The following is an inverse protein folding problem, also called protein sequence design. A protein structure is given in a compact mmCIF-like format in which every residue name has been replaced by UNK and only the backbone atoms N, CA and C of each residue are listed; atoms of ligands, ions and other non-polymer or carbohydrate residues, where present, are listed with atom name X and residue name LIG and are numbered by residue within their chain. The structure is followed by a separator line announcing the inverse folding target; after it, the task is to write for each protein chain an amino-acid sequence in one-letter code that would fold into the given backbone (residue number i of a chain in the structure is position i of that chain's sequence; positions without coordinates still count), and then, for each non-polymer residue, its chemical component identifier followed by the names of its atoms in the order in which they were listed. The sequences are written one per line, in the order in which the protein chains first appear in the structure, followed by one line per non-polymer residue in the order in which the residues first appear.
data_IF_024047275665
#
_entry.id   IF_024047275665
#
_cell.length_a   1.000
_cell.length_b   1.000
_cell.length_c   1.000
_cell.angle_alpha   90.00
_cell.angle_beta   90.00
_cell.angle_gamma   90.00
#
_symmetry.space_group_name_H-M   'P 1'
#
loop_
_entity.id
_entity.type
_entity.pdbx_description
1 polymer ?
#
# COMPACT_ATOMS: atom_id res chain seq x y z
N UNK A 1 22.10 9.00 -44.78
CA UNK A 1 21.26 10.00 -45.05
C UNK A 1 20.31 9.33 -45.24
N UNK A 2 18.81 10.03 -44.64
CA UNK A 2 17.62 9.50 -44.73
C UNK A 2 16.84 9.49 -45.98
N UNK A 3 15.65 8.76 -46.34
CA UNK A 3 15.07 8.95 -47.45
C UNK A 3 14.48 10.15 -47.60
N UNK A 4 14.32 11.08 -48.97
CA UNK A 4 13.59 12.63 -49.12
C UNK A 4 12.56 12.59 -48.37
N UNK A 5 12.08 12.66 -47.34
CA UNK A 5 10.71 13.43 -46.77
C UNK A 5 9.80 14.09 -47.25
N UNK A 6 9.90 14.87 -49.17
CA UNK A 6 9.40 15.72 -49.63
C UNK A 6 7.94 15.12 -50.19
N UNK A 7 7.45 13.83 -50.08
CA UNK A 7 6.15 13.52 -49.86
C UNK A 7 5.52 13.48 -48.67
N UNK A 8 4.31 14.15 -48.76
CA UNK A 8 2.86 13.65 -47.62
C UNK A 8 2.79 12.51 -47.22
N UNK A 9 3.28 11.43 -48.26
CA UNK A 9 3.24 9.88 -47.66
C UNK A 9 4.42 9.02 -47.38
N UNK A 10 5.53 10.18 -47.74
CA UNK A 10 6.90 9.20 -46.80
C UNK A 10 6.63 10.15 -45.85
N UNK A 11 6.62 11.11 -45.09
CA UNK A 11 6.15 11.85 -44.49
C UNK A 11 5.11 11.07 -42.94
N UNK A 12 3.97 10.78 -43.77
CA UNK A 12 3.24 9.92 -43.21
C UNK A 12 3.97 8.30 -42.36
N UNK A 13 4.31 7.18 -43.88
CA UNK A 13 4.96 6.81 -43.31
C UNK A 13 6.18 6.27 -42.18
N UNK A 14 7.01 7.62 -42.33
CA UNK A 14 8.09 7.47 -41.11
C UNK A 14 7.41 8.32 -39.97
N UNK A 15 6.66 8.99 -39.68
CA UNK A 15 6.07 9.03 -38.77
C UNK A 15 4.99 7.78 -38.24
N UNK A 16 4.66 6.96 -39.07
CA UNK A 16 3.90 5.64 -38.47
C UNK A 16 5.25 5.00 -38.08
N UNK A 17 6.19 4.51 -38.40
CA UNK A 17 7.17 3.81 -38.47
C UNK A 17 7.65 4.25 -36.95
N UNK A 18 7.57 5.43 -36.31
CA UNK A 18 8.10 5.93 -35.12
C UNK A 18 7.34 5.37 -34.03
N UNK A 19 6.03 5.85 -34.34
CA UNK A 19 4.63 5.41 -33.55
C UNK A 19 4.63 4.04 -33.66
N UNK A 20 4.48 2.83 -34.11
CA UNK A 20 4.68 1.51 -34.03
C UNK A 20 5.59 1.26 -33.48
N UNK A 21 6.87 1.64 -33.53
CA UNK A 21 8.12 1.79 -32.79
C UNK A 21 7.81 1.45 -31.16
N UNK A 22 7.24 3.00 -31.21
CA UNK A 22 7.64 3.19 -29.90
C UNK A 22 6.04 2.64 -28.92
N UNK A 23 4.91 2.44 -29.16
CA UNK A 23 4.16 1.34 -28.93
C UNK A 23 4.53 0.25 -28.84
N UNK A 24 5.36 -1.15 -29.45
CA UNK A 24 6.21 -2.04 -29.14
C UNK A 24 7.35 -1.78 -28.04
N UNK A 25 7.63 -0.71 -27.88
CA UNK A 25 8.64 -0.63 -27.23
C UNK A 25 7.88 -0.04 -25.64
N UNK A 26 6.96 0.27 -25.93
CA UNK A 26 6.22 0.58 -24.44
C UNK A 26 5.15 -0.56 -23.94
N UNK A 27 4.70 -1.39 -24.98
CA UNK A 27 4.17 -2.87 -24.63
C UNK A 27 4.94 -4.02 -24.12
N UNK A 28 6.29 -3.83 -25.08
CA UNK A 28 7.43 -4.63 -24.07
C UNK A 28 7.67 -3.91 -22.70
N UNK A 29 7.86 -2.93 -22.23
CA UNK A 29 7.80 -2.60 -21.03
C UNK A 29 6.66 -2.89 -19.85
N UNK A 30 5.51 -3.22 -20.43
CA UNK A 30 4.80 -3.71 -19.73
C UNK A 30 4.40 -5.15 -19.23
N UNK A 31 4.48 -5.44 -20.51
CA UNK A 31 4.20 -7.39 -20.29
C UNK A 31 6.02 -8.06 -19.65
N UNK A 32 6.91 -6.98 -19.37
CA UNK A 32 8.10 -7.46 -19.00
C UNK A 32 9.36 -8.44 -20.11
N UNK A 33 8.76 -7.51 -21.04
CA UNK A 33 9.95 -8.11 -22.19
C UNK A 33 10.63 -6.81 -22.61
N UNK A 34 11.71 -6.90 -21.68
CA UNK A 34 13.28 -6.05 -21.71
C UNK A 34 13.93 -5.82 -22.61
N UNK A 35 13.96 -7.14 -24.05
CA UNK A 35 14.84 -7.42 -24.65
C UNK A 35 14.60 -6.20 -25.79
N UNK A 36 13.50 -5.71 -26.32
CA UNK A 36 13.53 -4.47 -27.29
C UNK A 36 13.59 -3.45 -26.83
N UNK A 37 13.82 -3.21 -25.21
CA UNK A 37 13.90 -1.70 -24.91
C UNK A 37 15.33 -1.40 -25.40
N UNK A 38 15.32 0.35 -25.75
CA UNK A 38 16.40 0.86 -26.05
C UNK A 38 17.53 1.20 -24.91
N UNK A 39 18.93 0.34 -24.54
CA UNK A 39 19.43 0.12 -23.55
C UNK A 39 20.27 1.33 -24.12
N UNK A 40 20.38 2.39 -23.18
CA UNK A 40 21.39 3.11 -23.07
C UNK A 40 22.47 2.65 -23.09
N UNK A 41 23.75 2.09 -23.58
CA UNK A 41 24.90 1.80 -23.61
C UNK A 41 25.42 2.82 -22.81
N UNK A 42 26.20 2.80 -21.22
CA UNK A 42 26.52 3.53 -20.89
C UNK A 42 28.23 3.99 -21.22
N UNK A 43 28.10 5.28 -21.74
CA UNK A 43 29.15 5.56 -22.49
C UNK A 43 30.11 6.47 -21.34
N UNK A 44 31.26 5.83 -20.68
CA UNK A 44 31.51 5.97 -18.73
C UNK A 44 31.33 7.47 -18.86
N UNK A 45 31.19 8.66 -19.53
CA UNK A 45 32.03 9.78 -19.20
C UNK A 45 31.29 11.08 -19.05
N UNK A 46 29.79 10.29 -18.62
CA UNK A 46 28.96 11.56 -18.36
C UNK A 46 28.29 11.40 -16.82
N UNK A 47 28.55 11.89 -16.26
CA UNK A 47 27.93 12.23 -14.54
C UNK A 47 26.56 13.20 -14.53
N UNK A 48 25.87 12.55 -14.78
CA UNK A 48 24.21 12.81 -14.40
C UNK A 48 22.99 12.28 -14.29
N UNK A 49 22.18 12.06 -13.61
CA UNK A 49 21.05 11.61 -13.44
C UNK A 49 20.98 9.79 -13.37
N UNK A 50 20.27 9.59 -12.07
CA UNK A 50 20.19 7.69 -11.97
C UNK A 50 19.54 7.48 -13.18
N UNK A 51 20.01 6.20 -13.64
CA UNK A 51 19.38 5.78 -15.01
C UNK A 51 18.01 5.02 -14.46
N UNK A 52 17.12 5.51 -15.20
CA UNK A 52 15.62 5.58 -15.47
C UNK A 52 15.27 4.27 -15.89
N UNK A 53 15.06 3.67 -14.67
CA UNK A 53 14.67 1.73 -14.89
C UNK A 53 13.65 1.82 -15.86
N UNK A 54 14.00 1.08 -16.96
CA UNK A 54 12.75 0.72 -17.76
C UNK A 54 11.81 -0.34 -17.78
N UNK A 55 12.12 -1.15 -17.13
CA UNK A 55 11.65 -2.16 -16.40
C UNK A 55 10.12 -1.41 -15.92
N UNK A 56 9.84 -1.22 -16.87
CA UNK A 56 8.12 -0.89 -15.86
C UNK A 56 7.36 -2.23 -15.38
N UNK A 57 7.18 -3.32 -15.78
CA UNK A 57 6.30 -4.39 -15.11
C UNK A 57 6.86 -4.70 -13.88
N UNK A 58 8.57 -4.62 -13.74
CA UNK A 58 9.36 -5.32 -12.45
C UNK A 58 8.88 -4.40 -11.49
N UNK A 59 9.10 -2.75 -11.89
CA UNK A 59 8.91 -1.96 -10.79
C UNK A 59 7.46 -1.48 -10.15
N UNK A 60 6.77 -1.73 -11.24
CA UNK A 60 5.04 -2.03 -10.88
C UNK A 60 4.98 -3.12 -9.89
N UNK A 61 5.58 -4.28 -10.20
CA UNK A 61 5.28 -5.64 -9.46
C UNK A 61 5.72 -5.25 -8.09
N UNK A 62 7.03 -4.56 -7.89
CA UNK A 62 7.18 -4.17 -6.09
C UNK A 62 6.61 -3.10 -5.36
N UNK A 63 5.70 -2.62 -6.76
CA UNK A 63 4.80 -1.66 -5.72
C UNK A 63 3.61 -2.58 -5.38
N UNK A 64 2.77 -3.13 -6.35
CA UNK A 64 2.16 -4.27 -6.10
C UNK A 64 2.38 -5.11 -4.75
N UNK A 65 3.67 -5.47 -4.03
CA UNK A 65 3.82 -6.13 -3.24
C UNK A 65 3.74 -5.28 -1.87
N UNK A 66 3.90 -4.18 -2.07
CA UNK A 66 4.62 -3.14 -0.81
C UNK A 66 2.69 -2.98 -0.57
N UNK A 67 1.94 -2.37 -1.93
CA UNK A 67 0.56 -2.40 -1.49
C UNK A 67 -0.22 -3.23 -0.80
N UNK A 68 0.16 -4.69 -0.97
CA UNK A 68 -0.16 -5.78 -0.70
C UNK A 68 0.49 -5.72 1.16
N UNK A 69 1.51 -5.50 1.16
CA UNK A 69 2.05 -5.74 2.58
C UNK A 69 1.32 -4.07 3.30
N UNK A 70 1.14 -3.33 2.82
CA UNK A 70 0.20 -2.11 3.36
C UNK A 70 -1.11 -2.43 3.66
N UNK A 71 -1.45 -3.03 3.34
CA UNK A 71 -3.19 -3.27 3.36
C UNK A 71 -3.75 -4.41 4.65
N UNK A 72 -2.50 -5.40 4.91
CA UNK A 72 -2.24 -6.61 4.80
C UNK A 72 -1.76 -6.33 6.51
N UNK A 73 -1.23 -5.33 6.71
CA UNK A 73 -0.52 -4.39 8.02
C UNK A 73 -1.83 -4.03 8.82
N UNK A 74 -2.87 -3.40 8.06
CA UNK A 74 -3.90 -2.82 8.62
C UNK A 74 -5.07 -4.00 9.14
N UNK A 75 -4.83 -5.21 8.94
CA UNK A 75 -5.69 -6.33 9.38
C UNK A 75 -5.34 -6.51 10.60
N UNK A 76 -3.98 -6.23 11.44
CA UNK A 76 -3.38 -6.60 12.26
C UNK A 76 -3.45 -5.39 13.81
N UNK A 77 -3.26 -4.23 13.24
CA UNK A 77 -3.52 -3.59 14.18
C UNK A 77 -5.30 -2.64 14.18
N UNK A 78 -5.58 -2.27 13.06
CA UNK A 78 -7.11 -1.38 13.19
C UNK A 78 -8.23 -2.14 13.46
N UNK A 79 -8.21 -3.16 13.73
CA UNK A 79 -9.61 -3.98 13.82
C UNK A 79 -10.44 -3.71 14.87
N UNK A 80 -9.47 -2.98 15.79
CA UNK A 80 -10.24 -1.94 17.07
C UNK A 80 -9.41 -1.07 17.17
N UNK A 81 -8.63 -0.47 16.31
CA UNK A 81 -8.12 1.01 16.25
C UNK A 81 -9.29 2.20 16.18
N UNK A 82 -9.88 2.28 17.34
CA UNK A 82 -10.82 3.82 17.80
C UNK A 82 -9.57 4.84 18.57
N UNK A 83 -8.44 5.00 18.01
CA UNK A 83 -7.43 6.11 18.80
C UNK A 83 -7.89 7.27 17.64
N UNK A 84 -8.55 8.30 18.34
CA UNK A 84 -8.76 9.23 17.97
C UNK A 84 -7.24 10.08 16.76
N UNK A 85 -7.55 10.38 15.93
CA UNK A 85 -6.53 11.03 14.72
C UNK A 85 -5.83 12.33 15.17
N UNK A 86 -4.79 11.87 16.01
CA UNK A 86 -3.43 12.76 16.48
C UNK A 86 -3.37 12.94 14.89
N UNK A 87 -3.24 14.09 14.32
CA UNK A 87 -2.96 14.19 13.11
C UNK A 87 -1.24 14.79 12.91
N UNK A 88 -0.58 14.39 12.55
CA UNK A 88 1.00 14.61 12.31
C UNK A 88 1.02 16.15 11.86
N UNK A 89 0.61 16.93 12.41
CA UNK A 89 0.73 18.51 11.99
C UNK A 89 1.91 18.95 13.21
N UNK A 90 2.83 19.44 12.74
CA UNK A 90 4.14 20.20 13.72
C UNK A 90 3.50 21.96 13.39
N UNK A 91 2.67 22.19 15.04
CA UNK A 91 3.34 23.12 15.04
C UNK A 91 2.81 23.69 16.58
N UNK A 92 3.63 24.13 17.12
CA UNK A 92 3.19 25.00 18.91
C UNK A 92 2.20 25.58 19.05
N UNK A 93 2.25 26.36 20.64
CA UNK A 93 1.89 27.06 21.18
C UNK A 93 -0.18 26.90 21.46
N UNK A 94 -0.25 27.12 22.92
CA UNK A 94 -1.43 27.08 23.50
C UNK A 94 -1.86 26.72 24.78
N UNK A 95 -2.00 27.02 25.95
CA UNK A 95 -2.63 26.51 26.78
C UNK A 95 -3.86 27.12 27.31
N UNK A 96 -4.79 26.23 27.52
CA UNK A 96 -5.67 26.45 28.53
C UNK A 96 -6.87 25.73 28.32
N UNK A 97 -7.49 24.29 29.70
CA UNK A 97 -8.30 24.34 30.17
C UNK A 97 -9.98 23.53 29.67
N UNK A 98 -10.04 22.25 29.63
CA UNK A 98 -10.69 21.65 31.50
C UNK A 98 -11.57 20.50 31.13
N UNK A 99 -11.08 19.93 32.25
CA UNK A 99 -12.03 18.66 33.03
C UNK A 99 -13.28 17.73 31.29
N UNK A 100 -13.83 16.74 32.00
CA UNK A 100 -13.83 15.53 32.87
C UNK A 100 -14.11 14.15 32.34
N UNK A 101 -14.16 12.65 32.54
CA UNK A 101 -13.50 11.90 33.27
C UNK A 101 -13.76 10.94 32.94
N UNK A 102 -11.90 10.45 33.89
CA UNK A 102 -12.26 8.89 33.99
C UNK A 102 -10.89 8.39 34.95
N UNK A 103 -10.84 8.24 36.22
CA UNK A 103 -9.81 7.74 37.14
C UNK A 103 -8.57 6.86 36.71
N UNK A 104 -7.28 7.21 36.25
CA UNK A 104 -6.19 5.93 36.18
C UNK A 104 -6.17 5.46 38.35
N UNK A 105 -6.17 4.74 38.48
CA UNK A 105 -4.93 4.90 40.19
C UNK A 105 -3.94 5.35 39.78
N UNK A 106 -3.86 5.96 40.71
CA UNK A 106 -2.18 6.62 41.22
C UNK A 106 -1.44 5.65 41.79
N UNK A 107 -0.01 5.44 41.72
CA UNK A 107 0.89 4.81 42.34
C UNK A 107 0.39 4.71 44.04
N UNK A 108 -0.25 5.75 44.49
CA UNK A 108 -0.54 6.41 45.96
C UNK A 108 -2.53 5.43 46.22
N UNK A 109 -2.88 4.64 45.10
CA UNK A 109 -4.14 4.28 45.62
C UNK A 109 -3.87 2.52 45.32
N UNK A 110 -2.35 2.16 45.78
CA UNK A 110 -2.02 0.46 46.12
C UNK A 110 -2.09 -0.03 47.81
N UNK A 111 -2.64 -0.87 47.63
CA UNK A 111 -2.78 -1.39 48.59
C UNK A 111 -2.67 -3.33 48.85
N UNK A 112 -2.87 -3.63 50.32
CA UNK A 112 -2.01 -4.72 50.56
C UNK A 112 -3.01 -5.73 49.79
N UNK A 113 -2.56 -6.58 49.37
CA UNK A 113 -3.17 -7.54 48.55
C UNK A 113 -3.22 -7.20 46.71
N UNK A 114 -2.60 -6.16 46.12
CA UNK A 114 -2.63 -6.12 45.09
C UNK A 114 -1.17 -6.61 44.12
N UNK A 115 -1.28 -6.94 43.51
CA UNK A 115 -0.34 -7.79 42.28
C UNK A 115 0.56 -5.95 41.51
N UNK A 116 1.89 -5.86 41.51
CA UNK A 116 2.78 -5.08 41.52
C UNK A 116 3.94 -6.11 40.22
N UNK A 117 4.22 -5.10 39.27
CA UNK A 117 4.72 -5.47 38.18
C UNK A 117 6.16 -5.02 38.44
N UNK A 118 7.43 -5.25 38.93
CA UNK A 118 8.64 -4.62 39.11
C UNK A 118 9.64 -4.93 38.06
N UNK A 119 10.88 -3.76 37.89
CA UNK A 119 11.55 -3.85 36.88
C UNK A 119 12.97 -4.38 37.30
N UNK A 120 13.67 -5.69 37.44
CA UNK A 120 14.65 -6.01 37.44
C UNK A 120 15.78 -5.61 36.11
N UNK A 121 16.83 -5.09 36.10
CA UNK A 121 17.81 -4.94 35.01
C UNK A 121 18.48 -5.88 34.07
N UNK A 122 18.24 -7.36 35.41
CA UNK A 122 19.17 -8.44 34.85
C UNK A 122 17.87 -9.21 34.48
N UNK A 123 16.80 -9.67 35.21
CA UNK A 123 15.96 -10.51 34.87
C UNK A 123 14.78 -10.46 34.36
N UNK A 124 14.48 -9.17 33.91
CA UNK A 124 13.13 -8.30 33.62
C UNK A 124 12.23 -8.17 34.22
N UNK A 125 10.92 -7.66 33.92
CA UNK A 125 9.94 -7.67 34.92
C UNK A 125 9.06 -8.53 35.13
N UNK A 126 9.10 -8.59 36.26
CA UNK A 126 8.22 -10.08 37.20
C UNK A 126 7.01 -9.73 38.28
N UNK A 127 6.22 -10.58 38.26
CA UNK A 127 4.47 -10.18 38.95
C UNK A 127 4.94 -10.48 40.50
N UNK A 128 4.88 -9.93 41.54
CA UNK A 128 4.48 -9.67 43.13
C UNK A 128 3.79 -9.02 43.71
N UNK A 129 3.05 -9.84 45.46
CA UNK A 129 1.89 -9.47 45.38
C UNK A 129 2.43 -8.51 46.77
N UNK A 130 1.82 -7.57 47.06
CA UNK A 130 2.24 -6.47 47.67
C UNK A 130 1.22 -7.02 49.27
N UNK A 131 2.45 -6.81 50.40
CA UNK A 131 1.76 -7.42 51.30
C UNK A 131 1.86 -6.20 52.16
N UNK A 132 3.24 -5.25 52.54
CA UNK A 132 3.23 -4.07 53.50
C UNK A 132 2.96 -2.77 52.53
N UNK A 133 2.44 -1.28 52.69
CA UNK A 133 2.23 0.02 51.63
C UNK A 133 2.43 1.07 52.76
N UNK A 134 3.85 1.76 52.42
CA UNK A 134 4.23 2.69 53.30
C UNK A 134 4.24 4.09 51.75
N UNK A 135 2.83 4.93 51.51
CA UNK A 135 2.72 5.92 50.94
C UNK A 135 2.99 5.36 49.35
N UNK A 136 3.58 5.54 48.66
CA UNK A 136 3.92 4.93 47.11
C UNK A 136 4.79 4.04 47.12
N UNK A 137 5.59 3.45 48.25
CA UNK A 137 6.74 2.28 48.20
C UNK A 137 6.11 1.26 48.71
N UNK A 138 5.91 0.10 48.09
CA UNK A 138 5.36 -1.39 48.54
C UNK A 138 6.34 -2.57 48.59
N UNK A 139 5.97 -3.24 49.42
CA UNK A 139 7.18 -4.59 50.17
C UNK A 139 6.18 -5.82 49.77
N UNK A 140 6.94 -6.69 48.77
CA UNK A 140 6.28 -7.94 48.24
C UNK A 140 6.49 -8.86 49.06
N UNK A 141 5.67 -10.13 48.93
CA UNK A 141 6.18 -11.24 49.68
C UNK A 141 6.94 -12.06 49.52
N UNK A 142 7.58 -12.05 48.38
CA UNK A 142 8.79 -12.57 47.82
C UNK A 142 10.01 -11.71 48.10
N UNK A 143 10.32 -10.52 48.22
CA UNK A 143 11.40 -9.99 48.88
C UNK A 143 11.11 -9.16 50.25
N UNK A 144 10.84 -9.71 51.77
CA UNK A 144 10.43 -9.32 52.44
C UNK A 144 11.55 -8.17 53.12
N UNK A 145 12.53 -8.28 52.99
CA UNK A 145 13.26 -7.23 53.31
C UNK A 145 14.18 -5.58 52.41
N UNK A 146 13.45 -6.01 51.53
CA UNK A 146 13.51 -4.88 50.16
C UNK A 146 12.04 -3.83 50.04
N UNK A 147 11.83 -2.36 50.16
CA UNK A 147 11.19 -1.53 50.30
C UNK A 147 11.03 -1.15 48.57
N UNK A 148 10.11 -1.54 47.60
CA UNK A 148 10.18 -0.91 46.41
C UNK A 148 9.59 0.51 46.55
N UNK A 149 10.30 1.42 45.79
CA UNK A 149 10.45 3.07 46.04
C UNK A 149 9.09 3.04 44.14
N UNK A 150 8.29 4.07 44.26
CA UNK A 150 7.54 4.12 42.89
C UNK A 150 7.95 3.94 41.52
N UNK A 151 9.40 4.50 41.65
CA UNK A 151 10.26 4.28 39.95
C UNK A 151 10.29 2.47 39.76
N UNK A 152 10.56 1.84 40.53
CA UNK A 152 10.45 0.30 40.20
C UNK A 152 9.76 -0.47 39.88
N UNK A 153 8.19 -0.23 40.34
CA UNK A 153 7.08 -0.94 40.34
C UNK A 153 6.16 -0.47 39.49
N UNK A 154 5.00 -0.94 38.71
CA UNK A 154 3.90 -0.34 38.53
C UNK A 154 2.34 -1.28 38.39
N UNK A 155 1.42 -0.85 38.28
CA UNK A 155 0.04 -2.44 38.35
C UNK A 155 0.18 -2.86 37.42
N UNK A 156 0.11 -4.40 37.93
CA UNK A 156 0.35 -5.42 36.65
C UNK A 156 -0.88 -5.09 35.62
N UNK A 157 -1.89 -4.62 35.66
CA UNK A 157 -2.74 -4.43 35.42
C UNK A 157 -2.62 -3.65 33.33
N UNK A 158 -1.19 -3.13 34.04
CA UNK A 158 -0.83 -2.01 33.21
C UNK A 158 -0.45 -2.37 31.99
N UNK A 159 0.44 -3.32 32.33
CA UNK A 159 1.62 -3.96 31.71
C UNK A 159 0.62 -4.98 30.40
N UNK A 160 -0.46 -5.69 31.36
CA UNK A 160 -1.69 -6.40 30.26
C UNK A 160 -2.27 -5.83 29.31
N UNK A 161 -2.47 -4.32 29.71
CA UNK A 161 -3.81 -3.25 28.80
C UNK A 161 -2.51 -2.86 27.60
N UNK A 162 -1.46 -2.82 27.43
CA UNK A 162 -1.01 -1.96 26.98
C UNK A 162 -0.49 -2.21 25.31
N UNK A 163 -1.42 -3.52 24.62
CA UNK A 163 -1.22 -3.83 23.66
C UNK A 163 -2.51 -4.49 22.75
N UNK A 164 -3.43 -5.52 24.17
CA UNK A 164 -4.69 -6.18 23.61
C UNK A 164 -5.41 -5.65 24.71
N UNK A 165 -5.16 -5.15 26.25
CA UNK A 165 -6.20 -5.02 26.58
C UNK A 165 -7.16 -3.45 26.36
N UNK A 166 -6.62 -2.67 26.15
CA UNK A 166 -6.97 -1.44 25.34
C UNK A 166 -7.80 -1.56 24.39
N UNK A 167 -7.54 -2.70 23.16
CA UNK A 167 -8.39 -2.98 22.16
C UNK A 167 -9.65 -3.37 22.46
N UNK A 168 -9.94 -4.40 23.33
CA UNK A 168 -10.65 -5.40 23.36
C UNK A 168 -12.38 -4.77 24.32
N UNK A 169 -11.36 -3.44 25.11
CA UNK A 169 -12.26 -2.62 25.75
C UNK A 169 -12.70 -1.61 25.01
N UNK A 170 -12.02 -1.01 23.80
CA UNK A 170 -12.48 0.06 23.15
C UNK A 170 -13.64 -0.56 22.46
N UNK A 171 -13.51 -2.28 21.54
CA UNK A 171 -14.96 -2.86 20.94
C UNK A 171 -15.93 -3.12 22.23
N UNK A 172 -15.88 -3.37 23.24
CA UNK A 172 -17.16 -3.34 23.91
C UNK A 172 -17.26 -1.97 24.31
N UNK A 173 -17.05 -0.90 24.49
CA UNK A 173 -17.60 0.16 24.55
C UNK A 173 -18.67 0.64 23.39
N UNK A 174 -17.52 0.41 22.07
CA UNK A 174 -18.58 0.74 21.01
C UNK A 174 -19.72 -0.04 20.40
N UNK A 175 -19.63 -1.53 21.00
CA UNK A 175 -20.55 -2.40 20.97
C UNK A 175 -21.99 -1.84 21.83
N UNK A 176 -21.46 -1.55 23.20
CA UNK A 176 -22.44 -1.10 24.25
C UNK A 176 -23.03 0.46 23.67
N UNK A 177 -22.38 1.00 23.11
CA UNK A 177 -22.49 2.54 22.26
C UNK A 177 -23.36 2.50 21.15
N UNK A 178 -23.83 1.61 20.33
CA UNK A 178 -24.18 1.28 18.92
C UNK A 178 -25.20 0.14 18.55
N UNK A 179 -25.29 -0.72 19.84
CA UNK A 179 -26.28 -1.82 19.86
C UNK A 179 -27.97 -1.06 19.78
N UNK A 180 -28.43 -1.40 18.98
CA UNK A 180 -29.97 -1.45 18.95
C UNK A 180 -30.58 -2.52 19.55
N UNK A 181 -32.14 -2.69 19.41
CA UNK A 181 -33.05 -3.51 20.32
C UNK A 181 -32.75 -5.25 19.70
N UNK A 182 -30.96 -5.13 19.49
CA UNK A 182 -31.06 -6.78 18.79
C UNK A 182 -30.88 -7.46 20.12
N UNK A 183 -30.82 -8.78 20.25
CA UNK A 183 -31.16 -9.82 21.23
C UNK A 183 -29.46 -9.84 21.55
N UNK A 184 -29.20 -9.79 22.67
CA UNK A 184 -28.09 -9.98 23.36
C UNK A 184 -27.16 -11.23 22.72
N UNK A 185 -27.94 -12.53 22.56
CA UNK A 185 -26.85 -13.61 22.30
C UNK A 185 -26.81 -13.69 20.42
N UNK A 186 -26.62 -12.53 19.93
CA UNK A 186 -26.39 -12.04 18.61
C UNK A 186 -25.25 -10.88 18.61
N UNK A 187 -23.73 -11.23 17.78
CA UNK A 187 -23.18 -10.40 17.71
C UNK A 187 -23.89 -9.21 17.12
N UNK A 188 -24.09 -7.88 17.02
CA UNK A 188 -24.51 -6.83 16.49
C UNK A 188 -24.32 -6.83 15.07
N UNK A 189 -24.96 -7.49 13.79
CA UNK A 189 -24.10 -6.96 12.67
C UNK A 189 -24.36 -5.56 11.94
N UNK A 190 -25.02 -4.74 12.56
CA UNK A 190 -24.99 -3.17 12.18
C UNK A 190 -23.19 -2.71 12.92
N UNK A 191 -22.92 -3.23 14.49
CA UNK A 191 -21.58 -2.70 14.33
C UNK A 191 -20.48 -3.66 14.09
N UNK A 192 -20.87 -4.47 13.20
CA UNK A 192 -19.70 -5.45 12.52
C UNK A 192 -19.68 -4.88 11.06
N UNK A 193 -20.55 -3.99 10.45
CA UNK A 193 -20.36 -3.25 9.33
C UNK A 193 -20.14 -2.01 9.27
N UNK A 194 -20.34 -1.18 10.85
CA UNK A 194 -19.41 -0.22 10.87
C UNK A 194 -17.98 -0.30 11.26
N UNK A 195 -17.32 -1.30 12.03
CA UNK A 195 -16.44 -2.02 12.01
C UNK A 195 -15.11 -1.69 10.70
N UNK A 196 -16.21 -3.16 9.44
CA UNK A 196 -15.49 -3.39 8.43
C UNK A 196 -15.56 -2.16 7.29
N UNK A 197 -16.54 -0.82 7.24
CA UNK A 197 -16.19 0.10 6.67
C UNK A 197 -15.02 1.08 7.78
N UNK A 198 -14.53 1.19 8.52
CA UNK A 198 -13.68 1.52 9.16
C UNK A 198 -12.30 1.08 8.90
N UNK A 199 -12.31 -0.13 8.54
CA UNK A 199 -10.77 -1.22 8.27
C UNK A 199 -10.89 -0.71 6.93
N UNK A 200 -11.87 -1.06 5.86
CA UNK A 200 -11.70 -0.20 4.73
C UNK A 200 -11.48 1.05 4.29
N UNK A 201 -11.48 1.93 5.12
CA UNK A 201 -11.25 3.58 4.58
C UNK A 201 -9.94 3.31 5.09
N UNK A 202 -9.45 2.33 5.59
CA UNK A 202 -7.37 2.51 5.55
C UNK A 202 -7.32 2.41 4.64
N UNK A 203 -7.65 1.20 3.58
CA UNK A 203 -7.03 1.00 2.27
C UNK A 203 -7.07 1.81 0.91
N UNK A 204 -7.73 3.10 1.77
CA UNK A 204 -8.02 4.16 0.32
C UNK A 204 -6.67 4.77 -0.08
N UNK A 205 -5.50 5.15 1.09
CA UNK A 205 -4.60 5.68 1.31
C UNK A 205 -3.39 4.77 0.35
N UNK A 206 -3.23 3.31 0.93
CA UNK A 206 -2.52 2.61 0.24
C UNK A 206 -2.98 2.26 -1.30
N UNK A 207 -3.93 2.60 -1.53
CA UNK A 207 -4.71 2.28 -3.13
C UNK A 207 -4.66 3.34 -4.22
N UNK A 208 -4.66 4.73 -3.70
CA UNK A 208 -4.56 5.79 -4.36
C UNK A 208 -2.93 6.15 -4.61
N UNK A 209 -2.02 5.47 -3.79
CA UNK A 209 -0.41 5.17 -3.45
C UNK A 209 0.25 4.70 -4.57
N UNK A 210 -0.54 3.68 -5.25
CA UNK A 210 -0.52 2.28 -5.73
C UNK A 210 -0.71 3.10 -7.45
N UNK A 211 -2.00 3.68 -7.55
CA UNK A 211 -2.42 4.48 -8.29
C UNK A 211 -1.42 5.35 -9.06
N UNK A 212 -0.98 6.02 -8.26
CA UNK A 212 0.13 7.56 -8.56
C UNK A 212 1.31 6.85 -9.36
N UNK A 213 1.54 5.52 -8.53
CA UNK A 213 2.81 4.92 -9.10
C UNK A 213 2.71 4.31 -10.23
N UNK A 214 1.50 3.64 -10.98
CA UNK A 214 1.12 3.62 -11.90
C UNK A 214 0.85 4.60 -12.97
N UNK A 215 0.32 5.38 -12.78
CA UNK A 215 0.62 6.46 -13.33
C UNK A 215 1.42 7.24 -13.47
N UNK A 216 2.67 7.66 -12.51
CA UNK A 216 4.16 8.48 -12.09
C UNK A 216 5.27 7.24 -13.13
N UNK A 217 5.02 6.04 -13.15
CA UNK A 217 6.19 4.88 -14.04
C UNK A 217 5.57 4.63 -15.14
N UNK A 218 4.49 5.10 -15.78
CA UNK A 218 3.91 5.27 -16.90
C UNK A 218 4.29 5.98 -17.47
N UNK A 219 4.45 6.82 -17.35
CA UNK A 219 4.52 8.35 -17.53
C UNK A 219 6.33 8.69 -18.13
N UNK A 220 7.44 8.03 -16.56
CA UNK A 220 8.66 8.44 -16.94
C UNK A 220 9.50 7.30 -17.93
N UNK A 221 8.80 6.15 -18.19
CA UNK A 221 9.36 5.34 -19.17
C UNK A 221 8.44 5.51 -20.41
N UNK A 222 7.42 6.23 -20.44
CA UNK A 222 6.85 7.21 -21.83
C UNK A 222 7.96 7.74 -21.87
N UNK A 223 8.18 8.77 -21.58
CA UNK A 223 9.02 9.85 -21.73
C UNK A 223 10.52 9.24 -22.25
N UNK A 224 10.91 8.14 -21.39
CA UNK A 224 12.01 7.94 -21.80
C UNK A 224 12.29 7.30 -23.16
N UNK A 225 11.10 6.37 -23.80
CA UNK A 225 10.90 5.57 -25.08
C UNK A 225 10.59 6.89 -25.96
N UNK A 226 9.88 7.60 -25.75
CA UNK A 226 10.09 8.97 -26.76
C UNK A 226 10.86 9.55 -26.94
N UNK A 227 12.13 10.15 -25.88
CA UNK A 227 13.26 10.42 -26.00
C UNK A 227 14.42 9.89 -26.63
N UNK A 228 14.70 8.86 -26.45
CA UNK A 228 15.52 7.50 -27.13
C UNK A 228 15.36 7.55 -28.27
N UNK A 229 13.93 7.05 -28.70
CA UNK A 229 13.73 6.73 -30.21
C UNK A 229 13.58 7.88 -30.82
N UNK A 230 13.62 9.35 -30.67
CA UNK A 230 13.45 10.18 -31.60
C UNK A 230 14.58 11.05 -31.41
N UNK A 231 15.88 11.04 -30.09
CA UNK A 231 16.70 11.46 -30.45
C UNK A 231 17.60 11.20 -31.51
N UNK A 232 17.99 10.46 -32.12
CA UNK A 232 18.22 9.82 -33.53
C UNK A 232 17.33 10.06 -34.77
N UNK A 233 16.03 10.79 -35.01
CA UNK A 233 15.36 11.59 -35.61
C UNK A 233 15.51 13.53 -35.98
N UNK A 234 16.50 13.49 -34.42
CA UNK A 234 16.31 15.31 -34.60
C UNK A 234 15.65 15.85 -34.73
N UNK A 235 14.43 15.57 -33.96
CA UNK A 235 13.14 16.63 -34.61
C UNK A 235 12.24 16.61 -33.07
N UNK A 236 12.67 17.53 -32.33
CA UNK A 236 11.63 17.98 -30.84
C UNK A 236 10.52 18.53 -30.60
N UNK A 237 10.03 18.50 -31.93
CA UNK A 237 8.43 18.77 -31.70
C UNK A 237 7.74 17.39 -32.25
N UNK A 238 8.17 16.22 -32.91
CA UNK A 238 7.73 15.15 -32.79
C UNK A 238 7.64 14.33 -31.23
N UNK A 239 9.04 14.88 -30.20
CA UNK A 239 9.27 14.04 -28.95
C UNK A 239 8.18 15.24 -28.45
N UNK A 240 8.35 16.19 -28.30
CA UNK A 240 7.13 17.08 -27.38
C UNK A 240 5.84 16.45 -28.00
N UNK A 241 5.41 16.37 -28.98
CA UNK A 241 4.23 16.10 -29.46
C UNK A 241 3.74 14.38 -28.66
N UNK A 242 4.29 13.29 -28.64
CA UNK A 242 4.37 11.97 -27.97
C UNK A 242 4.74 12.46 -26.57
N UNK A 243 5.09 13.28 -26.25
CA UNK A 243 5.21 13.40 -24.58
C UNK A 243 3.63 14.36 -24.04
N UNK A 244 3.02 15.17 -24.67
CA UNK A 244 2.10 15.81 -24.89
C UNK A 244 0.97 14.72 -24.47
N UNK A 245 0.50 14.21 -25.77
CA UNK A 245 -0.12 13.14 -25.95
C UNK A 245 -0.19 12.19 -24.63
N UNK A 246 1.09 11.52 -24.34
CA UNK A 246 0.83 10.59 -23.43
C UNK A 246 0.76 11.18 -21.97
N UNK A 247 1.18 12.66 -21.43
CA UNK A 247 0.60 13.20 -20.42
C UNK A 247 -0.74 13.24 -20.54
N UNK A 248 -1.71 14.08 -21.71
CA UNK A 248 -3.37 13.91 -21.77
C UNK A 248 -3.93 12.64 -21.90
N UNK A 249 -3.55 11.23 -22.07
CA UNK A 249 -3.97 10.06 -21.90
C UNK A 249 -3.76 9.96 -20.59
N UNK A 250 -2.72 9.34 -20.32
CA UNK A 250 -2.54 9.20 -18.60
C UNK A 250 -3.76 10.01 -17.55
N UNK A 251 -3.61 11.54 -17.77
CA UNK A 251 -4.80 11.76 -16.68
C UNK A 251 -5.84 11.56 -17.16
N UNK A 252 -6.68 11.19 -18.85
CA UNK A 252 -7.72 11.03 -18.71
C UNK A 252 -7.80 9.41 -18.10
N UNK A 253 -7.17 8.30 -17.96
CA UNK A 253 -6.87 6.92 -17.47
C UNK A 253 -6.65 6.57 -16.36
N UNK A 254 -6.11 7.79 -15.55
CA UNK A 254 -6.05 8.22 -13.87
C UNK A 254 -7.24 8.52 -13.74
N UNK A 255 -8.35 9.27 -13.59
CA UNK A 255 -9.27 9.92 -13.36
C UNK A 255 -10.31 8.70 -13.40
N UNK A 256 -10.19 8.13 -14.57
CA UNK A 256 -10.91 6.35 -15.23
C UNK A 256 -10.88 5.21 -13.82
N UNK A 257 -9.80 5.34 -13.45
CA UNK A 257 -8.85 4.54 -12.66
C UNK A 257 -9.33 4.89 -10.87
N UNK A 258 -9.24 6.38 -10.79
CA UNK A 258 -9.90 6.84 -9.46
C UNK A 258 -10.82 6.47 -9.17
N UNK A 259 -12.08 6.90 -10.65
CA UNK A 259 -13.52 6.12 -9.88
C UNK A 259 -13.85 5.07 -9.81
N UNK A 260 -12.92 3.90 -10.37
CA UNK A 260 -13.24 2.16 -10.50
C UNK A 260 -13.16 1.79 -8.87
N UNK A 261 -11.36 2.86 -8.38
CA UNK A 261 -11.37 2.42 -6.74
C UNK A 261 -11.60 2.97 -6.30
N UNK A 262 -12.55 4.32 -6.06
CA UNK A 262 -13.90 4.80 -5.08
C UNK A 262 -15.36 3.49 -5.37
N UNK A 263 -15.31 2.97 -6.43
CA UNK A 263 -16.45 1.68 -6.35
C UNK A 263 -15.84 0.60 -5.93
N UNK A 264 -14.20 0.10 -5.71
CA UNK A 264 -13.91 -1.10 -5.05
C UNK A 264 -14.34 -1.54 -3.66
N UNK A 265 -13.62 0.23 -3.58
CA UNK A 265 -13.93 0.22 -1.84
C UNK A 265 -15.41 0.46 -1.09
N UNK A 266 -15.69 1.37 -2.14
CA UNK A 266 -17.98 0.69 -1.42
C UNK A 266 -18.14 -0.43 -1.65
N UNK A 267 -17.47 -1.47 -2.49
CA UNK A 267 -18.00 -2.83 -2.68
C UNK A 267 -17.16 -3.64 -1.45
N UNK A 268 -16.42 -3.12 -1.21
CA UNK A 268 -15.45 -3.92 0.10
C UNK A 268 -15.76 -3.23 1.34
N UNK A 269 -16.56 -1.96 1.08
CA UNK A 269 -17.21 -1.31 2.47
C UNK A 269 -18.27 -2.28 3.34
N UNK A 270 -19.26 -2.88 2.14
CA UNK A 270 -20.66 -3.21 2.33
C UNK A 270 -19.93 -4.96 2.49
N UNK A 271 -19.98 -5.60 4.02
CA UNK A 271 -19.66 -6.78 4.34
C UNK A 271 -20.48 -8.33 2.93
N UNK A 272 -20.37 -8.70 2.87
CA UNK A 272 -20.69 -9.83 1.75
C UNK A 272 -19.68 -10.70 1.26
N UNK A 273 -19.77 -12.18 1.59
CA UNK A 273 -19.04 -12.82 0.78
C UNK A 273 -19.60 -14.24 0.48
N UNK A 274 -19.36 -15.05 -0.03
CA UNK A 274 -19.87 -16.65 -0.32
C UNK A 274 -18.65 -17.82 -0.45
N UNK A 275 -17.39 -16.92 0.16
CA UNK A 275 -16.19 -17.50 0.04
C UNK A 275 -15.90 -18.73 1.38
N UNK A 276 -15.71 -20.21 1.18
CA UNK A 276 -16.01 -21.20 2.49
C UNK A 276 -15.15 -20.90 3.72
N UNK A 277 -13.59 -20.17 2.34
CA UNK A 277 -12.50 -19.95 3.79
C UNK A 277 -12.86 -18.98 5.02
N UNK A 278 -13.60 -17.82 4.74
CA UNK A 278 -14.48 -17.44 5.61
C UNK A 278 -14.86 -18.25 7.12
N UNK A 279 -15.68 -18.90 6.82
CA UNK A 279 -15.98 -20.30 8.25
C UNK A 279 -14.80 -20.93 8.42
N UNK A 280 -14.17 -21.62 7.78
CA UNK A 280 -12.90 -22.42 7.70
C UNK A 280 -11.86 -21.07 9.20
N UNK A 281 -11.20 -20.15 8.56
CA UNK A 281 -10.95 -19.20 9.44
C UNK A 281 -11.32 -18.90 10.77
N UNK A 282 -12.58 -18.90 10.83
CA UNK A 282 -13.94 -18.19 12.07
C UNK A 282 -13.71 -19.43 12.72
N UNK A 283 -14.39 -20.56 12.18
CA UNK A 283 -13.96 -21.90 13.03
C UNK A 283 -12.22 -22.25 13.58
N UNK A 284 -11.72 -22.13 13.10
CA UNK A 284 -10.11 -21.96 13.38
C UNK A 284 -9.63 -21.22 14.38
N UNK A 285 -10.21 -20.26 14.30
CA UNK A 285 -9.58 -19.05 15.37
C UNK A 285 -10.78 -19.06 16.44
N UNK A 286 -11.84 -19.48 17.07
CA UNK A 286 -12.87 -20.29 17.60
C UNK A 286 -11.58 -21.32 18.49
N UNK A 287 -11.21 -22.34 17.69
CA UNK A 287 -10.78 -23.50 18.28
C UNK A 287 -9.54 -22.74 18.88
N UNK A 288 -8.61 -22.54 18.46
CA UNK A 288 -7.21 -21.39 19.07
C UNK A 288 -7.59 -20.99 20.35
N UNK A 289 -8.75 -19.89 19.93
CA UNK A 289 -9.19 -19.33 21.65
C UNK A 289 -9.74 -20.19 22.58
N UNK A 290 -10.20 -21.19 22.08
CA UNK A 290 -10.77 -22.45 23.14
C UNK A 290 -9.47 -23.07 23.74
N UNK A 291 -8.99 -23.40 22.88
CA UNK A 291 -7.67 -24.14 23.16
C UNK A 291 -6.96 -23.63 23.75
N UNK A 292 -6.45 -22.13 23.83
CA UNK A 292 -5.35 -21.75 24.66
C UNK A 292 -5.99 -21.53 26.04
N UNK A 293 -7.48 -21.45 26.40
CA UNK A 293 -8.00 -21.42 27.32
C UNK A 293 -7.95 -22.58 28.15
N UNK A 294 -8.20 -23.71 27.46
CA UNK A 294 -8.11 -24.83 27.86
C UNK A 294 -6.30 -25.10 28.39
N UNK A 295 -5.57 -24.73 27.65
CA UNK A 295 -4.26 -24.73 28.13
C UNK A 295 -4.04 -23.91 29.21
N UNK A 296 -4.81 -22.85 29.71
CA UNK A 296 -4.67 -22.20 30.67
C UNK A 296 -5.28 -22.26 31.74
N UNK A 297 -6.21 -23.20 31.40
CA UNK A 297 -7.04 -23.90 32.70
C UNK A 297 -6.89 -25.36 33.34
N UNK A 298 -5.93 -26.27 32.30
CA UNK A 298 -5.94 -27.50 32.82
C UNK A 298 -4.21 -26.95 33.44
N UNK A 299 -4.61 -28.06 34.55
CA UNK A 299 -2.65 -27.68 35.77
C UNK A 299 -1.50 -28.60 34.98
N UNK A 300 -0.57 -27.72 34.60
CA UNK A 300 1.04 -28.37 34.38
C UNK A 300 1.07 -29.87 34.76
N UNK A 301 1.50 -30.48 34.20
CA UNK A 301 2.13 -31.82 34.76
C UNK A 301 3.28 -31.74 35.44
N UNK A 302 3.61 -32.87 36.76
CA UNK A 302 4.78 -32.74 37.48
C UNK A 302 6.17 -32.92 36.85
N UNK A 303 7.22 -32.84 37.19
CA UNK A 303 8.67 -33.14 36.60
C UNK A 303 8.79 -34.79 35.93
N UNK A 304 7.69 -35.26 35.14
CA UNK A 304 7.69 -36.58 35.00
C UNK A 304 6.02 -36.51 33.72
N UNK A 305 5.58 -35.17 33.68
CA UNK A 305 4.54 -35.13 33.02
C UNK A 305 3.32 -35.76 33.66
N UNK A 306 2.88 -36.03 34.43
CA UNK A 306 2.11 -36.49 35.46
C UNK A 306 1.24 -35.56 35.92
N UNK A 307 -0.53 -35.72 35.79
CA UNK A 307 -1.05 -35.07 36.50
C UNK A 307 -2.20 -35.21 37.21
N UNK A 308 -2.66 -34.58 38.15
CA UNK A 308 -3.63 -35.10 39.03
C UNK A 308 -5.13 -34.99 38.55
N UNK A 309 -5.67 -36.92 38.54
CA UNK A 309 -7.23 -36.86 37.96
C UNK A 309 -7.64 -35.65 38.80
N UNK A 310 -7.90 -35.66 39.85
CA UNK A 310 -8.54 -35.05 40.72
C UNK A 310 -8.51 -33.22 40.39
N UNK A 311 -7.36 -32.89 40.25
CA UNK A 311 -7.11 -31.32 39.60
C UNK A 311 -7.26 -30.92 37.86
N UNK A 312 -7.72 -32.15 37.29
CA UNK A 312 -8.31 -32.34 35.80
C UNK A 312 -9.47 -31.85 36.45
N UNK A 313 -10.36 -32.92 37.22
CA UNK A 313 -11.88 -33.39 37.38
C UNK A 313 -12.20 -31.79 37.59
N UNK A 314 -11.97 -30.98 38.61
CA UNK A 314 -11.71 -29.55 39.23
C UNK A 314 -11.60 -28.93 38.11
N UNK A 315 -10.81 -28.50 37.29
CA UNK A 315 -10.34 -27.73 36.29
C UNK A 315 -11.61 -27.73 35.26
N UNK A 316 -12.38 -28.67 34.76
CA UNK A 316 -13.10 -29.11 34.24
C UNK A 316 -14.45 -28.94 35.03
N UNK A 317 -14.11 -28.82 35.86
CA UNK A 317 -15.74 -28.59 36.56
C UNK A 317 -16.14 -27.24 37.02
N UNK A 318 -14.98 -26.47 37.08
CA UNK A 318 -14.64 -24.49 36.72
C UNK A 318 -15.29 -24.31 35.36
N UNK A 319 -15.06 -25.13 34.12
CA UNK A 319 -15.23 -25.48 32.98
C UNK A 319 -16.64 -25.10 32.57
N UNK A 320 -17.15 -26.47 32.94
CA UNK A 320 -18.73 -26.98 33.25
C UNK A 320 -19.95 -25.69 33.85
N UNK A 321 -19.11 -25.39 35.38
CA UNK A 321 -19.54 -24.84 36.30
C UNK A 321 -19.68 -23.03 36.09
N UNK A 322 -19.24 -22.84 34.82
CA UNK A 322 -19.43 -21.27 34.53
C UNK A 322 -18.50 -20.21 35.23
N UNK A 323 -17.25 -20.76 36.10
CA UNK A 323 -16.49 -20.11 36.04
C UNK A 323 -15.41 -19.59 34.69
N UNK A 324 -15.52 -20.09 34.09
CA UNK A 324 -15.31 -20.23 32.26
C UNK A 324 -16.33 -19.71 31.54
N UNK A 325 -17.38 -19.12 32.00
CA UNK A 325 -17.96 -18.29 31.00
C UNK A 325 -17.68 -16.88 30.84
N UNK A 326 -17.04 -16.34 29.86
CA UNK A 326 -16.90 -14.91 30.07
C UNK A 326 -18.14 -14.13 30.44
N UNK A 327 -18.52 -12.87 30.60
CA UNK A 327 -19.41 -12.18 30.96
C UNK A 327 -20.30 -11.75 29.52
N UNK A 328 -21.34 -11.57 29.45
CA UNK A 328 -22.10 -11.13 28.45
C UNK A 328 -21.33 -10.67 27.22
N UNK A 329 -21.05 -9.28 27.68
CA UNK A 329 -20.35 -8.60 26.77
C UNK A 329 -18.93 -8.70 26.33
N UNK A 330 -18.47 -9.74 27.07
CA UNK A 330 -17.02 -10.23 27.01
C UNK A 330 -16.83 -10.85 25.89
N UNK A 331 -17.70 -11.73 25.97
CA UNK A 331 -18.59 -12.93 24.76
C UNK A 331 -18.65 -12.29 23.66
N UNK A 332 -19.39 -11.29 23.40
CA UNK A 332 -19.83 -10.90 22.04
C UNK A 332 -18.66 -9.81 21.94
N UNK A 333 -17.97 -9.04 22.20
CA UNK A 333 -17.00 -8.42 21.57
C UNK A 333 -16.02 -9.26 21.64
N UNK A 334 -15.84 -10.43 22.00
CA UNK A 334 -14.48 -11.42 21.53
C UNK A 334 -14.83 -12.19 20.01
N UNK A 335 -16.77 -12.74 20.19
CA UNK A 335 -17.15 -13.01 18.55
C UNK A 335 -17.32 -12.55 17.83
N UNK A 336 -17.30 -10.92 17.97
CA UNK A 336 -17.20 -9.68 16.90
C UNK A 336 -15.74 -9.54 16.51
N UNK A 337 -14.55 -9.85 17.53
CA UNK A 337 -13.27 -9.35 17.20
C UNK A 337 -12.95 -10.72 15.72
N UNK A 338 -13.30 -12.06 16.20
CA UNK A 338 -13.15 -13.53 15.77
C UNK A 338 -13.73 -13.31 14.07
N UNK A 339 -15.00 -12.94 14.15
CA UNK A 339 -15.97 -12.57 12.86
C UNK A 339 -15.04 -11.36 12.10
N UNK A 340 -15.00 -10.29 12.70
CA UNK A 340 -14.22 -9.23 11.74
C UNK A 340 -13.04 -9.60 11.43
N UNK A 341 -11.77 -9.97 12.38
CA UNK A 341 -10.50 -10.66 11.99
C UNK A 341 -10.79 -11.77 10.61
N UNK A 342 -11.45 -12.80 10.78
CA UNK A 342 -12.20 -13.45 9.68
C UNK A 342 -12.31 -13.11 8.39
N UNK A 343 -13.52 -11.77 8.18
CA UNK A 343 -14.33 -11.37 7.74
C UNK A 343 -13.02 -10.72 6.46
N UNK A 344 -12.27 -9.77 7.19
CA UNK A 344 -11.41 -8.81 6.59
C UNK A 344 -9.89 -9.29 5.82
N UNK A 345 -9.60 -10.66 7.21
CA UNK A 345 -8.82 -11.88 6.12
C UNK A 345 -8.97 -12.04 4.40
N UNK A 346 -10.16 -12.61 4.55
CA UNK A 346 -10.94 -12.81 3.09
C UNK A 346 -11.29 -11.78 2.42
N UNK A 347 -11.93 -10.79 2.50
CA UNK A 347 -11.98 -9.53 2.07
C UNK A 347 -11.04 -8.80 1.63
N UNK A 348 -9.76 -8.60 2.48
CA UNK A 348 -8.25 -7.87 1.76
C UNK A 348 -7.32 -8.66 0.95
N UNK A 349 -7.69 -9.86 0.82
CA UNK A 349 -7.15 -11.27 -0.16
C UNK A 349 -7.57 -10.37 -1.15
N UNK A 350 -8.65 -10.49 -1.66
CA UNK A 350 -9.61 -10.02 -3.18
C UNK A 350 -9.30 -8.43 -3.14
N UNK A 351 -9.11 -7.94 -2.39
CA UNK A 351 -8.54 -6.29 -2.47
C UNK A 351 -7.37 -6.65 -2.68
N UNK A 352 -6.62 -7.10 -2.62
CA UNK A 352 -5.03 -6.71 -2.82
C UNK A 352 -4.87 -7.56 -4.46
N UNK A 353 -5.90 -8.22 -4.86
CA UNK A 353 -5.44 -9.27 -6.22
C UNK A 353 -6.27 -8.52 -7.29
N UNK A 354 -7.52 -8.09 -6.53
CA UNK A 354 -8.24 -7.02 -7.77
C UNK A 354 -7.58 -5.66 -8.21
N UNK A 355 -7.41 -5.08 -7.23
CA UNK A 355 -6.80 -3.08 -7.44
C UNK A 355 -5.74 -3.95 -8.55
N UNK A 356 -4.40 -4.18 -8.21
CA UNK A 356 -3.28 -4.34 -9.51
C UNK A 356 -4.12 -4.80 -10.15
N UNK A 357 -5.10 -6.24 -10.59
CA UNK A 357 -5.77 -6.62 -11.82
C UNK A 357 -6.26 -5.85 -12.61
N UNK A 358 -7.09 -4.52 -11.99
CA UNK A 358 -7.97 -3.33 -12.84
C UNK A 358 -7.20 -2.53 -13.16
N UNK A 359 -5.98 -2.02 -12.51
CA UNK A 359 -5.14 -0.97 -12.60
C UNK A 359 -4.34 -1.13 -14.03
N UNK A 360 -4.10 -2.86 -14.21
CA UNK A 360 -3.11 -2.86 -15.65
C UNK A 360 -4.16 -3.00 -16.44
N UNK A 361 -5.13 -2.93 -16.66
CA UNK A 361 -6.33 -3.49 -17.37
C UNK A 361 -6.71 -1.67 -17.42
N UNK A 362 -6.77 -0.88 -16.70
CA UNK A 362 -7.82 0.10 -16.65
C UNK A 362 -6.32 1.88 -17.27
N UNK A 363 -5.14 1.33 -16.59
CA UNK A 363 -4.35 2.20 -17.32
C UNK A 363 -3.25 1.71 -18.33
N UNK A 364 -2.80 0.46 -18.05
CA UNK A 364 -1.54 -0.23 -18.83
C UNK A 364 -2.03 -0.77 -19.93
N UNK A 365 -3.23 -1.37 -20.08
CA UNK A 365 -3.43 -1.86 -21.76
C UNK A 365 -4.64 -0.71 -22.13
N UNK A 366 -5.42 -0.22 -21.48
CA UNK A 366 -5.66 1.65 -22.38
C UNK A 366 -4.70 1.98 -22.61
N UNK A 367 -3.57 2.39 -21.87
CA UNK A 367 -3.08 3.26 -22.52
C UNK A 367 -2.05 3.02 -24.03
N UNK A 368 -1.78 1.81 -24.09
CA UNK A 368 -1.35 1.53 -25.33
C UNK A 368 -2.85 1.85 -26.49
N UNK A 369 -3.73 1.14 -26.21
CA UNK A 369 -5.21 1.73 -27.77
C UNK A 369 -5.23 3.02 -27.63
N UNK A 370 -5.19 3.95 -26.23
CA UNK A 370 -5.52 5.49 -26.19
C UNK A 370 -4.05 6.19 -27.10
N UNK A 371 -3.13 5.85 -26.91
CA UNK A 371 -2.01 6.27 -27.44
C UNK A 371 -2.30 5.62 -29.10
N UNK A 372 -2.24 4.85 -29.43
CA UNK A 372 -2.39 4.42 -30.69
C UNK A 372 -3.41 5.09 -31.63
N UNK A 373 -4.46 5.28 -30.94
CA UNK A 373 -5.75 5.70 -30.98
C UNK A 373 -5.36 7.54 -31.65
N UNK A 374 -4.52 8.51 -30.51
CA UNK A 374 -4.94 9.83 -31.09
C UNK A 374 -3.56 9.63 -31.93
N UNK A 375 -2.15 8.63 -31.57
CA UNK A 375 -1.05 9.15 -32.36
C UNK A 375 -1.43 8.57 -33.94
N UNK A 376 -1.69 7.78 -34.19
CA UNK A 376 -2.38 7.00 -35.71
C UNK A 376 -3.60 7.70 -36.28
N UNK A 377 -5.14 7.30 -35.26
CA UNK A 377 -6.19 7.81 -35.83
C UNK A 377 -6.45 8.89 -36.08
N UNK A 378 -6.26 9.90 -34.71
CA UNK A 378 -6.60 11.40 -34.18
C UNK A 378 -5.33 12.43 -34.61
N UNK A 379 -4.08 11.55 -35.75
CA UNK A 379 -3.03 12.80 -36.21
C UNK A 379 -3.70 12.93 -37.38
N UNK A 380 -3.99 13.81 -38.75
CA UNK A 380 -4.33 14.23 -39.91
C UNK A 380 -3.01 14.28 -40.50
N UNK A 381 -2.55 14.16 -41.91
CA UNK A 381 -1.78 14.41 -42.99
C UNK A 381 -1.15 15.73 -42.91
N UNK A 382 -1.79 16.85 -42.41
CA UNK A 382 -1.39 17.95 -42.44
C UNK A 382 -0.33 18.55 -41.02
N UNK A 383 -1.28 17.51 -39.71
CA UNK A 383 -0.84 17.75 -38.59
C UNK A 383 0.90 17.05 -38.74
N UNK A 384 1.12 15.37 -39.40
CA UNK A 384 2.01 15.08 -39.30
C UNK A 384 3.28 16.17 -40.06
N UNK A 385 2.70 16.50 -41.22
CA UNK A 385 3.78 17.69 -42.29
C UNK A 385 4.09 18.58 -41.15
N UNK A 386 3.21 19.59 -40.53
CA UNK A 386 3.56 20.56 -39.77
C UNK A 386 4.22 19.95 -38.50
N UNK A 387 4.70 18.61 -38.09
CA UNK A 387 5.43 18.16 -36.83
C UNK A 387 6.98 17.95 -37.60
N UNK A 388 6.53 17.70 -38.96
CA UNK A 388 7.51 16.92 -40.01
C UNK A 388 8.93 18.32 -40.62
N UNK A 389 7.89 19.54 -40.73
CA UNK A 389 8.56 20.44 -40.90
C UNK A 389 9.87 20.81 -40.61
N UNK A 390 10.57 20.89 -41.56
CA UNK A 390 12.27 21.13 -41.28
C UNK A 390 12.40 22.55 -40.26
N UNK A 391 13.50 23.00 -39.88
CA UNK A 391 13.46 23.80 -38.77
C UNK A 391 13.74 25.18 -40.36
N UNK A 392 13.80 26.16 -40.35
CA UNK A 392 14.36 27.20 -40.56
C UNK A 392 15.80 27.51 -41.32
N UNK A 393 16.66 27.36 -39.98
CA UNK A 393 18.09 27.31 -40.41
C UNK A 393 18.14 26.10 -41.02
N UNK A 394 18.04 24.80 -40.99
CA UNK A 394 18.19 23.58 -41.45
C UNK A 394 17.84 23.77 -43.00
N UNK A 395 16.52 24.07 -43.02
CA UNK A 395 16.91 24.56 -44.61
C UNK A 395 17.31 25.66 -45.48
N UNK A 396 17.89 26.79 -44.60
CA UNK A 396 18.82 27.47 -45.11
C UNK A 396 20.16 26.70 -45.47
N UNK A 397 20.39 26.01 -44.42
CA UNK A 397 21.67 25.17 -44.47
C UNK A 397 21.77 23.73 -45.37
N UNK A 398 20.51 23.89 -45.56
CA UNK A 398 20.47 22.67 -46.57
C UNK A 398 20.39 23.25 -47.96
N UNK A 399 20.04 24.22 -48.54
CA UNK A 399 20.13 25.41 -49.83
C UNK A 399 21.26 25.31 -49.99
N UNK A 400 22.10 26.28 -48.99
CA UNK A 400 23.72 26.35 -48.86
C UNK A 400 24.26 25.41 -49.56
N UNK A 401 24.35 24.33 -48.87
CA UNK A 401 25.23 23.11 -49.28
C UNK A 401 24.22 22.24 -50.80
N UNK A 402 22.89 22.88 -50.94
CA UNK A 402 22.59 22.54 -52.74
C UNK A 402 23.35 23.12 -53.60
N UNK A 403 23.44 24.42 -53.16
CA UNK A 403 24.37 25.41 -54.21
C UNK A 403 25.64 25.64 -54.21
N UNK A 404 26.25 24.89 -52.90
CA UNK A 404 27.84 24.50 -52.88
C UNK A 404 28.00 23.16 -53.95
N UNK A 405 27.37 21.97 -53.77
CA UNK A 405 27.25 21.00 -54.34
C UNK A 405 26.71 20.94 -56.00
N UNK A 406 26.22 22.07 -56.57
CA UNK A 406 25.78 22.78 -58.18
C UNK A 406 26.90 23.23 -58.35
N UNK A 407 27.47 24.21 -57.47
CA UNK A 407 28.51 24.72 -58.21
C UNK A 407 30.02 24.02 -58.21
N UNK A 408 30.36 22.96 -57.58
CA UNK A 408 31.11 22.01 -57.56
C UNK A 408 31.36 20.70 -58.91
N UNK A 409 29.71 20.86 -58.87
CA UNK A 409 29.16 20.12 -60.02
C UNK A 409 29.75 20.54 -61.57
N UNK A 410 29.24 21.95 -61.35
CA UNK A 410 29.55 22.85 -62.69
C UNK A 410 31.05 22.85 -62.86
N UNK A 411 31.68 23.62 -61.82
CA UNK A 411 33.27 23.39 -61.69
C UNK A 411 33.73 22.19 -62.49
N UNK A 412 33.54 20.71 -62.11
CA UNK A 412 33.87 19.71 -62.40
C UNK A 412 33.22 19.60 -63.90
N UNK A 413 32.49 20.02 -64.69
CA UNK A 413 32.13 19.79 -66.06
C UNK A 413 32.98 20.36 -66.18
N UNK A 414 33.18 21.59 -66.12
CA UNK A 414 33.86 22.43 -66.76
C UNK A 414 35.85 21.98 -66.75
N UNK A 415 36.09 21.71 -66.01
CA UNK A 415 37.28 20.44 -66.53
C UNK A 415 37.01 19.50 -67.02
N UNK A 416 36.15 18.65 -66.64
CA UNK A 416 36.08 17.55 -68.06
C UNK A 416 35.84 18.10 -69.16
N UNK A 417 35.41 19.40 -70.13
CA UNK A 417 35.14 19.09 -70.96
C UNK A 417 36.34 20.15 -71.53
N UNK A 418 37.26 20.69 -70.61
CA UNK A 418 38.56 21.35 -70.58
C UNK A 418 39.53 20.30 -71.39
N UNK A 419 39.22 19.14 -71.23
CA UNK A 419 40.31 18.50 -71.68
C UNK A 419 41.81 17.98 -71.66
N UNK A 420 42.12 18.71 -70.19
CA UNK A 420 43.46 18.33 -70.16
C UNK A 420 43.56 16.83 -69.46
N UNK A 421 43.68 16.16 -70.03
CA UNK A 421 44.34 14.78 -70.57
C UNK A 421 45.64 14.75 -71.69
#
# INVERSE_FOLDING_TARGET
MGTPLESLGAQRQQFCKWVNQYLRQMEAAMSGEYEPLPLRRVSSNSVSKPAVDTRLRAVLRQRDLIFRAEVETTKAGDAIGLETRAASSNQSVGARKKNKLKMLRGQMDVVVGDSVAVHDAHEGTRIYRVVETHGTDVKCAEMPEEWLGASRWQFASDIAATKAGDASLTLKQFIRANRGDELAIFPSYRVFCSCVQQSVRAWEGPAVRLLESYHAQTQVVSQRVASVLLAYASNPRVERFFIQTADRVLKALEAAARRELELLLQHEARPYTQDRHLYEELDRRRQRALRTRLEAALPSGDERGLVSLADVTRALGDIVGGSFALPSDDREALEMEVALRAYLDVASRRFVDVVPMKLNGLLLASFLHEMERELLGATTDEKVAQLLRESDAKATKRQQLVDQVLTLEDARSVIEDSGCW
#
